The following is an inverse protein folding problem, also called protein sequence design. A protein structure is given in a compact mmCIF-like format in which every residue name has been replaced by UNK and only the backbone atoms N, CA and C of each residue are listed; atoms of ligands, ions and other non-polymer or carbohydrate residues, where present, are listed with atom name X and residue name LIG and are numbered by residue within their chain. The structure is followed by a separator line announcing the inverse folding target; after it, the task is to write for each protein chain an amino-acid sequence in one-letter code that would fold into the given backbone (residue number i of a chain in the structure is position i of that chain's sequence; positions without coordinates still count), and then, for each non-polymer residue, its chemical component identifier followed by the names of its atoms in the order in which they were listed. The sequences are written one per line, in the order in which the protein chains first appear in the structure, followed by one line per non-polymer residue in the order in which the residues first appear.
data_IF_810422979395
#
_entry.id   IF_810422979395
#
_cell.length_a   1.000
_cell.length_b   1.000
_cell.length_c   1.000
_cell.angle_alpha   90.00
_cell.angle_beta   90.00
_cell.angle_gamma   90.00
#
_symmetry.space_group_name_H-M   'P 1'
#
loop_
_entity.id
_entity.type
_entity.pdbx_description
1 polymer ?
#
# COMPACT_ATOMS: atom_id res chain seq x y z
N UNK A 1 -34.78 8.88 30.68
CA UNK A 1 -34.32 7.47 29.83
C UNK A 1 -33.18 7.95 29.12
N UNK A 2 -32.12 6.90 29.30
CA UNK A 2 -30.58 7.45 28.88
C UNK A 2 -30.80 6.85 27.31
N UNK A 3 -31.54 7.89 26.25
CA UNK A 3 -31.25 7.69 25.23
C UNK A 3 -29.89 6.56 24.64
N UNK A 4 -29.96 5.42 24.01
CA UNK A 4 -28.84 5.01 23.35
C UNK A 4 -28.28 6.04 22.41
N UNK A 5 -26.81 5.90 22.11
CA UNK A 5 -25.98 6.50 21.33
C UNK A 5 -26.11 6.31 20.09
N UNK A 6 -26.69 7.05 19.14
CA UNK A 6 -26.87 6.35 17.96
C UNK A 6 -25.37 6.34 17.08
N UNK A 7 -24.70 5.05 16.64
CA UNK A 7 -24.02 4.82 16.09
C UNK A 7 -23.51 5.31 14.25
N UNK A 8 -22.91 6.22 14.25
CA UNK A 8 -23.24 6.45 12.67
C UNK A 8 -21.99 5.63 11.99
N UNK A 9 -22.42 5.21 10.82
CA UNK A 9 -21.78 4.37 9.57
C UNK A 9 -21.57 4.84 8.69
N UNK A 10 -19.94 4.66 8.20
CA UNK A 10 -19.68 5.23 6.72
C UNK A 10 -18.90 3.94 6.23
N UNK A 11 -18.65 4.00 5.02
CA UNK A 11 -18.23 3.38 4.03
C UNK A 11 -16.87 4.23 2.95
N UNK A 12 -16.07 3.97 3.14
CA UNK A 12 -15.16 4.51 2.67
C UNK A 12 -14.55 3.97 1.26
N UNK A 13 -14.12 4.71 -0.07
CA UNK A 13 -13.72 3.86 -1.10
C UNK A 13 -12.62 4.51 -1.84
N UNK A 14 -12.77 3.72 -2.85
CA UNK A 14 -11.77 4.15 -3.99
C UNK A 14 -11.82 5.35 -4.87
N UNK A 15 -10.75 5.84 -5.49
CA UNK A 15 -10.73 6.83 -5.97
C UNK A 15 -11.75 6.88 -7.61
N UNK A 16 -11.20 5.98 -8.11
CA UNK A 16 -11.91 5.43 -9.40
C UNK A 16 -13.18 4.95 -9.15
N UNK A 17 -14.44 5.81 -9.54
CA UNK A 17 -15.65 5.12 -9.57
C UNK A 17 -16.01 3.65 -9.93
N UNK A 18 -15.32 3.54 -11.16
CA UNK A 18 -15.43 1.84 -12.03
C UNK A 18 -15.47 0.88 -10.89
N UNK A 19 -14.36 1.17 -10.13
CA UNK A 19 -14.22 0.70 -8.89
C UNK A 19 -14.98 0.47 -7.96
N UNK A 20 -15.72 1.37 -7.23
CA UNK A 20 -16.83 1.76 -6.08
C UNK A 20 -18.15 1.17 -6.94
N UNK A 21 -18.26 1.23 -8.27
CA UNK A 21 -19.59 0.92 -8.51
C UNK A 21 -19.94 -0.56 -8.66
N UNK A 22 -18.22 -1.22 -9.43
CA UNK A 22 -18.46 -3.15 -8.81
C UNK A 22 -18.19 -3.31 -7.71
N UNK A 23 -17.87 -2.94 -6.75
CA UNK A 23 -17.98 -3.33 -5.16
C UNK A 23 -19.72 -2.43 -4.39
N UNK A 24 -20.17 -1.89 -5.28
CA UNK A 24 -21.41 -1.15 -4.62
C UNK A 24 -22.73 -2.50 -3.86
N UNK A 25 -22.66 -3.51 -4.97
CA UNK A 25 -23.79 -4.22 -4.14
C UNK A 25 -23.15 -5.43 -2.63
N UNK A 26 -21.91 -5.49 -3.00
CA UNK A 26 -21.10 -6.35 -2.10
C UNK A 26 -21.04 -5.39 -0.39
N UNK A 27 -20.47 -4.33 -0.51
CA UNK A 27 -20.80 -3.29 0.16
C UNK A 27 -22.05 -2.77 1.14
N UNK A 28 -23.03 -2.94 0.05
CA UNK A 28 -24.69 -2.91 1.04
C UNK A 28 -24.99 -4.32 1.65
N UNK A 29 -24.61 -5.36 0.76
CA UNK A 29 -24.84 -6.40 1.67
C UNK A 29 -24.04 -7.09 2.68
N UNK A 30 -22.57 -6.35 2.96
CA UNK A 30 -21.59 -5.98 3.95
C UNK A 30 -22.26 -5.90 5.19
N UNK A 31 -22.90 -4.35 4.66
CA UNK A 31 -23.26 -3.33 5.70
C UNK A 31 -24.79 -3.63 6.37
N UNK A 32 -25.75 -4.29 5.50
CA UNK A 32 -26.72 -5.18 5.95
C UNK A 32 -26.90 -6.18 6.78
N UNK A 33 -25.94 -6.86 7.04
CA UNK A 33 -25.13 -8.16 8.02
C UNK A 33 -24.97 -6.83 9.01
N UNK A 34 -23.85 -6.53 9.04
CA UNK A 34 -23.27 -5.90 10.28
C UNK A 34 -24.10 -4.98 11.15
N UNK A 35 -24.91 -4.00 10.29
CA UNK A 35 -26.04 -3.34 11.16
C UNK A 35 -26.98 -4.60 11.85
N UNK A 36 -27.64 -5.54 11.13
CA UNK A 36 -28.34 -6.71 11.69
C UNK A 36 -27.52 -6.94 12.93
N UNK A 37 -26.25 -7.46 12.73
CA UNK A 37 -25.17 -7.52 14.11
C UNK A 37 -25.90 -6.71 15.03
N UNK A 38 -25.70 -5.31 14.67
CA UNK A 38 -24.98 -4.13 15.59
C UNK A 38 -26.77 -4.42 16.49
N UNK A 39 -28.12 -3.83 15.65
CA UNK A 39 -29.35 -3.84 16.26
C UNK A 39 -29.54 -5.43 17.53
N UNK A 40 -29.17 -6.40 16.96
CA UNK A 40 -29.17 -7.84 17.87
C UNK A 40 -28.64 -7.31 19.27
N UNK A 41 -27.32 -7.22 19.15
CA UNK A 41 -27.00 -6.61 20.47
C UNK A 41 -27.63 -4.96 21.35
N UNK A 42 -28.68 -4.92 20.68
CA UNK A 42 -28.92 -3.15 21.25
C UNK A 42 -28.99 -2.19 20.57
N UNK A 43 -27.46 -1.90 19.17
CA UNK A 43 -27.29 -0.63 19.22
C UNK A 43 -28.12 -0.12 17.93
N UNK A 44 -28.29 1.39 17.78
CA UNK A 44 -28.61 1.70 16.93
C UNK A 44 -27.99 2.64 15.66
N UNK A 45 -28.15 2.30 14.29
CA UNK A 45 -27.25 2.72 13.39
C UNK A 45 -28.22 3.56 12.40
N UNK A 46 -27.27 4.91 12.35
CA UNK A 46 -27.45 5.86 11.36
C UNK A 46 -26.43 5.73 10.29
N UNK A 47 -26.33 5.64 8.91
CA UNK A 47 -25.68 5.73 7.73
C UNK A 47 -25.60 7.33 7.23
N UNK A 48 -24.06 7.90 7.61
CA UNK A 48 -23.65 8.85 7.11
C UNK A 48 -23.89 9.48 5.91
N UNK A 49 -24.00 8.93 5.02
CA UNK A 49 -24.24 9.33 4.09
C UNK A 49 -24.64 8.13 2.87
N UNK A 50 -25.06 8.42 1.89
CA UNK A 50 -26.04 7.65 0.99
C UNK A 50 -25.22 7.75 -1.02
N UNK A 51 -26.57 6.64 -1.57
CA UNK A 51 -26.35 6.62 -3.12
C UNK A 51 -26.33 7.95 -3.46
N UNK A 52 -25.06 8.35 -4.68
CA UNK A 52 -25.38 9.75 -5.42
C UNK A 52 -24.86 9.08 -6.69
N UNK A 53 -26.20 9.94 -7.72
CA UNK A 53 -26.73 8.98 -8.57
C UNK A 53 -25.51 9.31 -9.68
N UNK A 54 -25.31 10.90 -9.97
CA UNK A 54 -23.66 11.31 -10.45
C UNK A 54 -22.74 10.78 -10.48
N UNK A 55 -22.63 9.59 -9.51
CA UNK A 55 -20.88 8.82 -9.95
C UNK A 55 -21.56 6.76 -9.55
N UNK A 56 -22.60 6.95 -8.99
CA UNK A 56 -23.21 5.50 -9.25
C UNK A 56 -23.03 4.68 -8.29
N UNK A 57 -22.50 5.38 -7.11
CA UNK A 57 -22.29 4.53 -6.10
C UNK A 57 -22.59 5.22 -4.86
N UNK A 58 -22.62 4.91 -3.66
CA UNK A 58 -22.54 5.13 -2.19
C UNK A 58 -21.57 5.39 -1.34
N UNK A 59 -20.32 4.95 -1.88
CA UNK A 59 -18.68 5.48 -0.51
C UNK A 59 -18.73 6.96 -1.09
N UNK A 60 -18.01 6.89 0.23
CA UNK A 60 -16.98 8.44 0.13
C UNK A 60 -15.52 8.26 -0.55
N UNK A 61 -15.18 9.23 -1.95
CA UNK A 61 -14.60 8.76 -3.08
C UNK A 61 -13.75 9.88 -3.03
N UNK A 62 -13.80 10.95 -1.84
CA UNK A 62 -12.66 12.35 -2.01
C UNK A 62 -12.41 12.50 -0.71
N UNK A 63 -11.27 12.83 -0.51
CA UNK A 63 -11.52 14.08 0.92
C UNK A 63 -12.60 15.32 0.65
N UNK A 64 -12.48 16.04 -0.55
CA UNK A 64 -13.75 17.41 -0.18
C UNK A 64 -15.30 15.89 0.57
N UNK A 65 -15.53 14.90 -0.25
CA UNK A 65 -16.70 14.81 0.35
C UNK A 65 -16.63 13.82 1.72
N UNK A 66 -15.79 13.65 1.88
CA UNK A 66 -15.35 13.12 3.35
C UNK A 66 -15.19 14.17 4.24
N UNK A 67 -15.05 15.01 4.23
CA UNK A 67 -14.60 16.61 5.08
C UNK A 67 -16.38 16.69 4.67
N UNK A 68 -17.20 17.31 4.25
CA UNK A 68 -18.62 17.44 4.02
C UNK A 68 -19.45 16.56 4.59
N UNK A 69 -19.11 14.82 4.68
CA UNK A 69 -19.91 14.29 5.74
C UNK A 69 -19.15 14.15 6.97
N UNK A 70 -18.08 14.09 7.75
CA UNK A 70 -17.63 14.95 9.06
C UNK A 70 -18.20 16.10 9.66
N UNK A 71 -18.23 16.76 8.77
CA UNK A 71 -18.87 18.54 9.25
C UNK A 71 -20.59 18.07 9.50
N UNK A 72 -21.24 16.55 9.29
CA UNK A 72 -22.26 16.80 9.76
C UNK A 72 -22.34 15.41 10.82
N UNK A 73 -21.26 14.96 11.44
CA UNK A 73 -21.45 13.94 12.46
C UNK A 73 -20.58 14.50 13.43
N UNK A 74 -22.14 14.50 15.01
CA UNK A 74 -21.20 14.77 15.49
C UNK A 74 -20.07 14.32 16.32
N UNK A 75 -18.65 15.15 16.36
CA UNK A 75 -17.82 14.54 17.20
C UNK A 75 -17.40 13.67 18.33
N UNK A 76 -18.60 13.70 18.74
CA UNK A 76 -18.27 12.78 20.18
C UNK A 76 -19.33 11.32 19.66
N UNK A 77 -19.95 11.15 19.14
CA UNK A 77 -20.86 10.04 18.46
C UNK A 77 -20.07 8.85 18.35
N UNK A 78 -20.22 7.60 18.51
CA UNK A 78 -19.42 6.70 18.18
C UNK A 78 -19.69 6.17 16.44
N UNK A 79 -18.89 5.52 15.94
CA UNK A 79 -18.16 5.59 14.30
C UNK A 79 -17.73 4.41 14.23
N UNK A 80 -18.58 3.90 13.24
CA UNK A 80 -17.91 2.69 12.53
C UNK A 80 -18.16 3.32 11.09
N UNK A 81 -16.45 2.42 10.52
CA UNK A 81 -16.11 2.40 8.67
C UNK A 81 -15.90 1.18 8.82
N UNK A 82 -17.10 0.94 7.80
CA UNK A 82 -17.60 -0.73 6.93
C UNK A 82 -16.61 -0.55 5.76
N UNK A 83 -15.74 -1.66 5.85
CA UNK A 83 -15.20 -1.74 4.53
C UNK A 83 -15.00 -2.99 4.21
N UNK A 84 -15.37 -3.19 2.48
CA UNK A 84 -15.99 -4.24 1.82
C UNK A 84 -14.88 -3.85 1.12
N UNK A 85 -14.65 -3.16 0.44
CA UNK A 85 -13.49 -2.55 -1.20
C UNK A 85 -12.09 -2.00 -0.58
N UNK A 86 -11.35 -1.60 -1.55
CA UNK A 86 -10.41 -1.08 -1.55
C UNK A 86 -10.36 0.45 -1.68
N UNK A 87 -9.94 1.01 -0.18
CA UNK A 87 -10.15 2.72 0.05
C UNK A 87 -8.73 3.60 -0.01
N UNK A 88 -8.99 4.81 -0.14
CA UNK A 88 -7.82 5.60 -0.59
C UNK A 88 -8.33 6.37 1.01
N UNK A 89 -7.19 6.35 2.00
CA UNK A 89 -7.48 6.39 3.49
C UNK A 89 -7.48 7.86 3.63
N UNK A 90 -7.10 8.64 3.18
CA UNK A 90 -7.04 10.17 3.23
C UNK A 90 -8.50 10.72 2.43
N UNK A 91 -9.23 9.88 2.16
CA UNK A 91 -10.31 10.91 1.77
C UNK A 91 -11.08 10.79 3.49
N UNK A 92 -10.79 9.96 4.04
CA UNK A 92 -11.74 10.02 5.47
C UNK A 92 -10.61 10.46 7.11
N UNK A 93 -9.18 10.27 6.34
CA UNK A 93 -8.64 10.41 7.44
C UNK A 93 -8.52 11.55 8.39
N UNK A 94 -8.27 12.88 8.13
CA UNK A 94 -8.48 14.44 8.26
C UNK A 94 -9.95 14.18 8.88
N UNK A 95 -10.89 13.82 8.85
CA UNK A 95 -12.56 13.50 9.24
C UNK A 95 -11.52 12.71 10.25
N UNK A 96 -11.43 11.72 10.47
CA UNK A 96 -10.93 11.04 11.69
C UNK A 96 -10.33 11.31 12.88
N UNK A 97 -8.77 12.28 12.55
CA UNK A 97 -7.94 12.93 13.28
C UNK A 97 -9.00 14.00 13.95
N UNK A 98 -9.98 14.33 13.72
CA UNK A 98 -11.09 15.47 14.03
C UNK A 98 -12.31 14.76 15.19
N UNK A 99 -11.99 13.55 14.86
CA UNK A 99 -12.78 12.62 15.70
C UNK A 99 -13.13 12.44 17.29
N UNK A 100 -13.73 12.60 18.33
CA UNK A 100 -13.50 12.16 19.30
C UNK A 100 -13.72 10.87 20.08
N UNK A 101 -15.45 10.77 19.24
CA UNK A 101 -15.84 9.15 19.59
C UNK A 101 -15.10 8.17 19.56
N UNK A 102 -15.56 7.24 20.08
CA UNK A 102 -15.01 5.74 19.79
C UNK A 102 -15.02 5.22 18.35
N UNK A 103 -13.97 4.64 17.32
CA UNK A 103 -14.22 4.44 16.44
C UNK A 103 -13.71 2.93 16.02
N UNK A 104 -14.84 2.17 15.83
CA UNK A 104 -14.61 0.75 14.99
C UNK A 104 -14.14 0.63 13.75
N UNK A 105 -13.02 0.35 12.84
CA UNK A 105 -13.38 -0.12 12.07
C UNK A 105 -13.95 -2.04 11.98
N UNK A 106 -14.64 -2.23 10.57
CA UNK A 106 -15.39 -3.53 10.36
C UNK A 106 -15.16 -3.91 8.79
N UNK A 107 -15.01 -5.11 8.64
CA UNK A 107 -14.78 -5.60 7.03
C UNK A 107 -15.39 -7.21 7.13
N UNK A 108 -15.42 -7.24 5.63
CA UNK A 108 -15.69 -8.65 6.22
C UNK A 108 -14.41 -9.56 5.25
N UNK A 109 -14.25 -11.08 5.83
CA UNK A 109 -13.66 -11.34 5.19
C UNK A 109 -13.93 -12.49 4.02
N UNK A 110 -13.14 -11.89 2.71
CA UNK A 110 -13.63 -12.50 1.24
C UNK A 110 -12.39 -11.94 0.51
N UNK A 111 -11.98 -13.84 -0.29
CA UNK A 111 -10.92 -13.75 -0.73
C UNK A 111 -11.37 -13.24 -2.38
N UNK A 112 -12.89 -12.53 -2.72
CA UNK A 112 -13.25 -11.52 -4.02
C UNK A 112 -13.00 -10.18 -3.57
N UNK A 113 -13.25 -9.35 -2.66
CA UNK A 113 -13.60 -8.24 -2.39
C UNK A 113 -12.23 -7.81 -1.50
N UNK A 114 -11.68 -6.60 -1.81
CA UNK A 114 -9.89 -6.07 -0.71
C UNK A 114 -10.99 -5.52 0.61
N UNK A 115 -12.09 -5.93 0.93
CA UNK A 115 -12.26 -4.89 2.20
C UNK A 115 -11.23 -5.34 3.43
N UNK A 116 -10.92 -6.21 3.76
CA UNK A 116 -9.51 -6.17 4.55
C UNK A 116 -8.22 -5.45 4.69
N UNK A 117 -7.96 -5.44 2.97
CA UNK A 117 -6.54 -5.16 2.59
C UNK A 117 -7.09 -3.57 2.89
N UNK A 118 -8.33 -2.37 2.74
CA UNK A 118 -9.05 -1.58 2.67
C UNK A 118 -8.28 -1.16 4.18
N UNK A 119 -9.38 -1.77 5.03
CA UNK A 119 -9.79 -1.66 6.35
C UNK A 119 -8.07 -1.38 7.16
N UNK A 120 -7.35 -2.64 6.64
CA UNK A 120 -5.73 -2.71 7.24
C UNK A 120 -4.90 -1.17 6.75
N UNK A 121 -5.76 -0.48 5.37
CA UNK A 121 -4.50 0.36 5.10
C UNK A 121 -5.07 2.17 6.06
N UNK A 122 -6.35 1.46 6.24
CA UNK A 122 -6.97 2.84 7.18
C UNK A 122 -6.41 2.49 8.35
N UNK A 123 -6.25 1.30 9.08
CA UNK A 123 -5.43 0.72 10.61
C UNK A 123 -4.56 1.25 10.57
N UNK A 124 -3.85 1.40 9.96
CA UNK A 124 -2.49 1.89 9.79
C UNK A 124 -2.31 3.03 9.44
N UNK A 125 -2.99 3.76 8.60
CA UNK A 125 -2.81 5.36 8.85
C UNK A 125 -3.47 5.90 9.84
N UNK A 126 -4.43 5.46 10.38
CA UNK A 126 -5.22 5.77 11.96
C UNK A 126 -3.61 5.25 12.99
N UNK A 127 -3.14 4.50 12.90
CA UNK A 127 -2.34 4.11 14.27
C UNK A 127 -1.12 4.99 13.52
N UNK A 128 -0.61 5.40 12.67
CA UNK A 128 0.49 6.44 12.30
C UNK A 128 -0.01 8.02 13.01
N UNK A 129 -0.94 8.43 12.59
CA UNK A 129 -1.96 9.13 13.10
C UNK A 129 -2.03 9.84 14.29
N UNK A 130 -1.61 7.97 15.23
CA UNK A 130 -2.24 8.70 16.44
C UNK A 130 -3.27 8.36 16.88
N UNK A 131 -4.31 7.78 16.17
CA UNK A 131 -5.63 7.76 16.30
C UNK A 131 -5.69 6.39 17.35
N UNK A 132 -7.03 6.62 17.74
CA UNK A 132 -7.26 5.34 18.66
C UNK A 132 -8.59 4.64 18.25
N UNK A 133 -8.42 3.50 17.69
CA UNK A 133 -9.94 2.68 17.01
C UNK A 133 -9.41 1.49 17.33
N UNK A 134 -10.65 0.83 17.08
CA UNK A 134 -10.87 -0.86 17.31
C UNK A 134 -10.83 -1.63 15.77
N UNK A 135 -10.62 -2.82 15.74
CA UNK A 135 -11.27 -3.30 14.68
C UNK A 135 -12.14 -4.75 15.02
N UNK A 136 -12.44 -4.96 14.08
CA UNK A 136 -13.54 -6.30 14.18
C UNK A 136 -13.05 -7.29 13.03
N UNK A 137 -13.62 -8.31 12.14
CA UNK A 137 -13.47 -8.56 11.22
C UNK A 137 -14.04 -9.99 11.31
N UNK A 138 -15.41 -10.58 10.27
CA UNK A 138 -16.10 -12.00 10.41
C UNK A 138 -16.06 -12.30 8.66
N UNK A 139 -16.39 -13.36 8.97
CA UNK A 139 -17.00 -13.67 7.01
C UNK A 139 -18.54 -13.43 7.02
N UNK A 140 -19.53 -13.40 8.13
CA UNK A 140 -21.27 -13.05 7.89
C UNK A 140 -21.33 -12.43 9.06
N UNK A 141 -20.35 -11.53 10.21
CA UNK A 141 -20.53 -11.27 11.63
C UNK A 141 -21.37 -11.84 12.11
N UNK A 142 -21.38 -13.26 12.41
CA UNK A 142 -22.24 -14.02 13.19
C UNK A 142 -21.56 -14.82 14.32
N UNK A 143 -20.33 -14.86 14.28
CA UNK A 143 -19.35 -15.71 15.44
C UNK A 143 -19.39 -15.16 16.46
N UNK A 144 -18.99 -16.23 16.99
CA UNK A 144 -19.32 -15.55 18.52
C UNK A 144 -18.14 -14.53 19.41
N UNK A 145 -16.68 -14.92 18.32
CA UNK A 145 -16.04 -14.02 18.84
C UNK A 145 -15.80 -12.54 18.16
N UNK A 146 -16.20 -12.44 17.20
CA UNK A 146 -16.93 -10.95 16.51
C UNK A 146 -18.38 -10.62 17.27
N UNK A 147 -18.97 -11.45 18.07
CA UNK A 147 -20.47 -10.40 18.81
C UNK A 147 -20.05 -10.24 20.15
N UNK A 148 -18.99 -11.19 20.75
CA UNK A 148 -18.35 -10.41 21.58
C UNK A 148 -17.78 -9.66 21.54
N UNK A 149 -16.63 -9.31 20.94
CA UNK A 149 -16.05 -7.91 20.56
C UNK A 149 -17.00 -7.29 19.75
N UNK A 150 -18.14 -7.04 19.91
CA UNK A 150 -18.79 -5.81 19.10
C UNK A 150 -19.91 -5.70 20.42
N UNK A 151 -20.00 -6.56 21.28
CA UNK A 151 -21.01 -6.27 22.53
C UNK A 151 -19.95 -5.33 23.65
N UNK A 152 -18.39 -5.70 23.73
CA UNK A 152 -17.43 -5.39 24.41
C UNK A 152 -17.37 -3.99 23.55
N UNK A 153 -17.14 -3.25 22.62
CA UNK A 153 -17.26 -2.05 22.18
C UNK A 153 -18.10 -1.30 21.88
N UNK A 154 -19.79 -1.36 22.18
CA UNK A 154 -20.89 -1.05 22.22
C UNK A 154 -21.11 -0.94 23.99
N UNK A 155 -20.72 -1.29 24.80
CA UNK A 155 -20.58 -1.34 25.93
C UNK A 155 -19.46 0.22 26.78
N UNK A 156 -18.18 -0.47 26.49
CA UNK A 156 -16.60 0.49 26.41
C UNK A 156 -15.76 1.45 25.86
N UNK A 157 -16.56 1.58 24.23
CA UNK A 157 -15.76 1.85 22.83
C UNK A 157 -14.65 1.24 22.85
N UNK A 158 -14.67 -0.04 23.12
CA UNK A 158 -12.94 -0.36 22.92
C UNK A 158 -13.29 -2.21 22.63
N UNK A 159 -12.54 -2.47 21.46
CA UNK A 159 -12.00 -3.99 21.63
C UNK A 159 -10.73 -4.31 22.09
N UNK A 160 -10.37 -5.66 22.54
CA UNK A 160 -8.75 -5.70 23.30
C UNK A 160 -8.77 -7.29 22.38
N UNK A 161 -7.62 -7.47 22.14
CA UNK A 161 -7.25 -8.45 20.89
C UNK A 161 -6.10 -8.97 21.83
N UNK A 162 -6.03 -10.33 21.99
CA UNK A 162 -5.03 -11.14 22.49
C UNK A 162 -3.55 -11.37 22.03
N UNK A 163 -2.78 -10.77 22.34
CA UNK A 163 -1.38 -10.37 21.33
C UNK A 163 -0.49 -11.47 22.40
N UNK A 164 -0.84 -12.48 22.68
CA UNK A 164 0.25 -13.33 23.79
C UNK A 164 1.37 -14.08 22.53
N UNK A 165 1.10 -13.95 21.43
CA UNK A 165 2.08 -14.56 20.39
C UNK A 165 3.29 -13.52 20.15
N UNK A 166 2.95 -12.34 20.97
CA UNK A 166 4.14 -11.09 20.52
C UNK A 166 5.00 -11.00 21.71
N UNK A 167 5.96 -10.69 21.62
CA UNK A 167 7.33 -10.69 22.68
C UNK A 167 7.84 -9.25 22.44
N UNK A 168 8.58 -8.62 22.96
CA UNK A 168 9.13 -7.43 23.73
C UNK A 168 10.59 -7.45 22.95
N UNK A 169 11.90 -7.05 21.85
CA UNK A 169 12.59 -7.43 21.25
C UNK A 169 13.70 -7.44 23.09
N UNK A 170 13.71 -6.77 24.10
CA UNK A 170 14.61 -6.49 25.44
C UNK A 170 14.19 -7.56 25.84
N UNK A 171 13.07 -8.38 25.60
CA UNK A 171 12.74 -9.98 26.23
C UNK A 171 13.29 -10.93 25.74
N UNK A 172 13.73 -10.54 24.43
CA UNK A 172 14.40 -11.87 23.79
C UNK A 172 15.84 -12.49 23.90
N UNK A 173 16.04 -13.61 23.54
CA UNK A 173 17.40 -13.83 23.87
C UNK A 173 17.93 -14.04 22.47
N UNK A 174 18.41 -13.31 22.18
CA UNK A 174 19.10 -12.86 20.55
C UNK A 174 20.46 -14.04 20.68
N UNK A 175 20.77 -14.68 19.35
CA UNK A 175 21.91 -15.31 19.42
C UNK A 175 23.54 -14.11 19.54
N UNK A 176 24.54 -14.06 19.82
CA UNK A 176 25.72 -12.94 20.12
C UNK A 176 25.85 -12.82 18.79
N UNK A 177 26.26 -14.09 18.01
CA UNK A 177 26.57 -13.46 16.21
C UNK A 177 25.40 -12.81 15.77
N UNK A 178 24.48 -12.93 15.78
CA UNK A 178 23.06 -12.46 14.72
C UNK A 178 23.36 -10.95 15.37
N UNK A 179 23.52 -10.45 17.09
CA UNK A 179 23.63 -9.59 16.91
C UNK A 179 24.30 -8.68 17.17
N UNK A 180 25.51 -8.83 16.59
CA UNK A 180 27.08 -8.18 15.88
C UNK A 180 26.93 -7.73 14.80
N UNK A 181 26.05 -9.01 13.85
CA UNK A 181 25.92 -8.54 12.75
C UNK A 181 25.15 -7.46 12.26
N UNK A 182 23.98 -7.44 13.20
CA UNK A 182 22.97 -6.45 12.80
C UNK A 182 23.46 -4.91 13.90
N UNK A 183 24.18 -5.26 14.41
CA UNK A 183 24.78 -3.92 15.22
C UNK A 183 25.75 -3.23 14.32
N UNK A 184 26.41 -3.87 13.90
CA UNK A 184 27.61 -3.67 13.13
C UNK A 184 27.03 -3.15 11.69
N UNK A 185 25.92 -3.95 10.74
CA UNK A 185 25.16 -3.59 9.38
C UNK A 185 23.96 -2.24 10.16
N UNK A 186 23.61 -2.01 10.98
CA UNK A 186 23.18 -0.57 11.43
C UNK A 186 24.07 0.86 11.42
N UNK A 187 25.16 -0.04 12.26
CA UNK A 187 26.33 1.45 12.16
C UNK A 187 26.38 1.82 10.48
N UNK A 188 26.85 0.89 10.20
CA UNK A 188 27.28 0.75 8.63
C UNK A 188 26.22 1.61 7.46
N UNK A 189 25.06 1.00 7.71
CA UNK A 189 24.06 1.76 7.20
C UNK A 189 23.97 3.08 7.58
N UNK A 190 24.27 3.75 8.72
CA UNK A 190 23.95 4.99 8.95
C UNK A 190 25.20 5.99 8.99
N UNK A 191 26.42 5.60 8.45
CA UNK A 191 27.63 5.95 8.05
C UNK A 191 27.40 6.15 6.51
N UNK A 192 27.29 5.54 5.69
CA UNK A 192 26.95 5.71 4.41
C UNK A 192 25.59 6.22 4.06
N UNK A 193 24.33 6.54 4.55
CA UNK A 193 23.82 7.35 4.28
C UNK A 193 23.10 6.99 2.83
N UNK A 194 22.53 6.17 2.65
CA UNK A 194 21.59 5.29 1.58
C UNK A 194 20.28 6.23 1.27
N UNK A 195 20.48 6.36 -0.20
CA UNK A 195 19.38 7.22 -1.02
C UNK A 195 18.41 6.37 -1.16
N UNK A 196 17.08 6.77 -0.76
CA UNK A 196 15.85 6.39 -0.96
C UNK A 196 14.78 6.95 -1.82
N UNK A 197 15.09 6.45 -3.75
CA UNK A 197 14.28 7.34 -4.52
C UNK A 197 12.66 7.38 -4.84
N UNK A 198 11.95 8.41 -4.91
CA UNK A 198 10.74 7.93 -4.61
C UNK A 198 9.93 8.64 -5.94
N UNK A 199 9.61 8.22 -6.54
CA UNK A 199 8.50 8.91 -7.73
C UNK A 199 7.24 9.24 -7.22
N UNK A 200 7.28 10.63 -7.12
CA UNK A 200 5.93 11.15 -6.65
C UNK A 200 5.58 10.13 -5.03
N UNK A 201 5.30 10.78 -4.28
CA UNK A 201 5.54 10.36 -2.82
C UNK A 201 4.24 9.95 -2.64
N UNK A 202 3.47 8.80 -2.22
CA UNK A 202 1.92 8.88 -1.42
C UNK A 202 1.00 8.14 -2.71
N UNK A 203 1.31 6.83 -2.89
CA UNK A 203 0.23 6.32 -3.75
C UNK A 203 -1.11 5.73 -2.83
N UNK A 204 -1.98 6.20 -3.92
CA UNK A 204 -3.59 5.77 -3.46
C UNK A 204 -3.86 5.90 -2.68
N UNK A 205 -3.68 7.18 -1.68
CA UNK A 205 -4.27 7.46 -0.40
C UNK A 205 -4.00 6.65 1.00
N UNK A 206 -2.71 5.93 0.40
CA UNK A 206 -2.00 5.04 1.54
C UNK A 206 -1.25 5.98 2.82
N UNK A 207 -1.69 6.86 3.40
CA UNK A 207 -1.48 7.38 4.28
C UNK A 207 0.03 7.17 5.23
N UNK A 208 -0.15 5.75 5.71
CA UNK A 208 0.64 4.71 6.10
C UNK A 208 1.94 4.50 5.66
N UNK A 209 1.83 4.54 4.39
CA UNK A 209 3.17 4.24 3.27
C UNK A 209 4.34 5.05 3.12
N UNK A 210 3.77 6.20 3.94
CA UNK A 210 4.52 7.82 3.78
C UNK A 210 5.43 7.62 5.00
N UNK A 211 6.78 7.55 5.72
CA UNK A 211 7.68 7.54 6.12
C UNK A 211 8.19 8.73 6.50
N UNK A 212 7.75 9.52 7.68
CA UNK A 212 8.40 11.41 7.89
C UNK A 212 9.70 11.36 8.05
N UNK A 213 10.34 12.38 7.07
CA UNK A 213 11.67 12.28 7.01
C UNK A 213 12.59 12.15 7.84
N UNK A 214 12.32 12.80 9.49
CA UNK A 214 13.30 12.72 10.52
C UNK A 214 12.50 11.00 10.57
N UNK A 215 12.07 10.93 10.94
CA UNK A 215 11.76 9.23 11.06
C UNK A 215 12.80 8.29 10.40
N UNK A 216 12.83 8.42 9.10
CA UNK A 216 13.37 7.62 8.21
C UNK A 216 14.99 8.11 8.33
N UNK A 217 15.44 9.23 8.61
CA UNK A 217 17.20 9.92 8.46
C UNK A 217 17.35 9.09 10.03
N UNK A 218 16.89 9.07 10.19
CA UNK A 218 17.30 8.34 11.89
C UNK A 218 17.84 7.23 11.75
N UNK A 219 17.20 6.40 10.51
CA UNK A 219 18.35 4.71 10.52
C UNK A 219 18.99 4.80 9.26
N UNK A 220 19.49 6.00 9.08
CA UNK A 220 20.89 6.22 7.77
C UNK A 220 19.65 6.49 6.07
N UNK A 221 18.98 6.36 6.41
CA UNK A 221 18.53 6.00 4.96
C UNK A 221 17.22 7.88 4.22
N UNK A 222 17.88 8.54 3.14
CA UNK A 222 17.25 9.74 2.98
C UNK A 222 16.99 9.64 1.55
N UNK A 223 15.49 10.68 1.44
CA UNK A 223 14.34 10.76 0.21
C UNK A 223 15.01 11.09 -0.52
N UNK A 224 15.07 10.72 -1.94
CA UNK A 224 15.20 11.78 -2.76
C UNK A 224 14.05 11.71 -3.63
N UNK A 225 13.43 12.95 -4.26
CA UNK A 225 11.81 13.44 -4.74
C UNK A 225 12.13 13.09 -6.06
N UNK A 226 11.73 11.85 -6.23
CA UNK A 226 11.46 11.89 -7.74
C UNK A 226 10.55 12.14 -8.96
N UNK A 227 10.54 12.62 -9.31
CA UNK A 227 9.17 12.97 -9.94
C UNK A 227 9.09 11.11 -11.32
N UNK A 228 7.78 11.19 -11.39
CA UNK A 228 6.82 10.23 -12.58
C UNK A 228 7.17 10.83 -13.87
N UNK A 229 6.68 12.39 -13.79
CA UNK A 229 6.99 13.10 -15.31
C UNK A 229 8.44 12.59 -15.71
N UNK A 230 8.95 13.04 -14.57
CA UNK A 230 10.82 12.20 -14.93
C UNK A 230 10.90 11.38 -15.53
N UNK A 231 10.15 10.49 -14.94
CA UNK A 231 10.35 8.86 -15.29
C UNK A 231 9.68 8.62 -16.40
N UNK A 232 8.66 9.15 -17.29
CA UNK A 232 8.00 9.37 -18.63
C UNK A 232 8.79 10.15 -19.32
N UNK A 233 9.56 11.16 -19.22
CA UNK A 233 10.16 11.71 -20.18
C UNK A 233 11.16 10.84 -20.39
N UNK A 234 12.00 10.52 -18.88
CA UNK A 234 13.22 9.55 -19.47
C UNK A 234 12.94 8.32 -20.55
N UNK A 235 12.02 7.49 -20.40
CA UNK A 235 11.56 6.30 -20.54
C UNK A 235 10.96 6.68 -22.69
N UNK A 236 10.86 8.13 -22.70
CA UNK A 236 10.87 8.64 -24.17
C UNK A 236 12.19 8.80 -24.68
N UNK A 237 13.30 8.98 -24.22
CA UNK A 237 14.60 8.60 -24.41
C UNK A 237 15.45 7.22 -24.63
N UNK A 238 14.96 6.77 -23.82
CA UNK A 238 15.42 5.29 -23.94
C UNK A 238 14.87 4.47 -25.58
N UNK A 239 16.05 4.22 -26.27
CA UNK A 239 16.18 3.98 -27.98
C UNK A 239 15.12 2.30 -27.59
N UNK A 240 14.33 2.15 -28.82
CA UNK A 240 13.61 1.24 -29.00
C UNK A 240 14.87 -0.33 -28.80
N UNK A 241 15.76 0.06 -29.43
CA UNK A 241 17.28 -1.03 -29.45
C UNK A 241 17.17 -1.91 -28.36
N UNK A 242 17.73 -0.63 -27.30
CA UNK A 242 18.18 -1.08 -26.08
C UNK A 242 17.05 -1.81 -25.31
N UNK A 243 15.90 -1.35 -25.94
CA UNK A 243 14.49 -2.31 -25.04
C UNK A 243 14.48 -3.48 -26.02
N UNK A 244 14.24 -3.54 -26.91
CA UNK A 244 14.44 -4.78 -27.58
C UNK A 244 15.66 -5.91 -27.43
N UNK A 245 16.99 -5.05 -26.93
CA UNK A 245 17.86 -6.10 -26.54
C UNK A 245 17.78 -6.55 -25.04
N UNK A 246 17.05 -5.84 -24.34
CA UNK A 246 16.44 -6.77 -22.80
C UNK A 246 15.20 -7.17 -23.31
N UNK A 247 14.56 -7.58 -24.25
CA UNK A 247 13.25 -8.54 -24.21
C UNK A 247 14.16 -9.67 -24.42
N UNK A 248 14.83 -9.53 -25.79
CA UNK A 248 15.66 -10.30 -26.30
C UNK A 248 16.26 -11.39 -25.53
N UNK A 249 17.04 -10.23 -24.04
CA UNK A 249 17.57 -11.34 -23.07
C UNK A 249 16.79 -12.06 -22.19
N UNK A 250 15.16 -11.50 -22.10
CA UNK A 250 14.54 -12.57 -21.37
C UNK A 250 13.93 -13.54 -21.85
N UNK A 251 13.74 -13.92 -23.28
CA UNK A 251 13.53 -14.36 -24.10
C UNK A 251 14.08 -15.96 -23.90
N UNK A 252 15.81 -15.06 -23.93
CA UNK A 252 17.05 -16.15 -24.23
C UNK A 252 17.05 -16.91 -22.67
N UNK A 253 16.87 -16.15 -21.80
CA UNK A 253 16.40 -17.05 -20.22
C UNK A 253 15.18 -17.96 -20.35
N UNK A 254 14.23 -17.33 -21.58
CA UNK A 254 13.18 -18.69 -21.16
C UNK A 254 11.97 -18.06 -20.68
N UNK A 255 11.93 -16.98 -20.41
CA UNK A 255 10.79 -16.08 -20.28
C UNK A 255 9.66 -15.98 -21.46
N UNK A 256 8.40 -16.65 -21.42
CA UNK A 256 7.68 -16.63 -21.76
C UNK A 256 6.10 -15.44 -22.12
N UNK A 257 5.92 -14.77 -23.10
CA UNK A 257 5.19 -13.67 -22.85
C UNK A 257 3.56 -14.42 -23.88
N UNK A 258 3.07 -14.45 -23.50
CA UNK A 258 1.08 -14.92 -23.90
C UNK A 258 0.79 -13.19 -24.88
N UNK A 259 1.67 -12.96 -25.95
CA UNK A 259 1.00 -11.77 -26.36
C UNK A 259 -0.32 -11.77 -27.38
N UNK A 260 -1.70 -11.04 -26.80
CA UNK A 260 -2.47 -10.61 -27.76
C UNK A 260 -2.00 -9.32 -28.90
N UNK A 261 -3.30 -9.15 -29.16
CA UNK A 261 -3.53 -7.89 -30.35
C UNK A 261 -4.41 -6.99 -29.61
N UNK A 262 -5.38 -7.00 -28.62
CA UNK A 262 -6.23 -5.81 -28.16
C UNK A 262 -5.34 -5.31 -26.34
N UNK A 263 -4.73 -4.51 -26.74
CA UNK A 263 -4.21 -4.16 -25.50
C UNK A 263 -4.92 -3.54 -24.74
N UNK A 264 -6.38 -3.25 -24.34
CA UNK A 264 -7.46 -3.02 -23.64
C UNK A 264 -7.25 -4.09 -22.81
N UNK A 265 -7.41 -5.61 -23.44
CA UNK A 265 -7.54 -7.09 -22.94
C UNK A 265 -6.44 -7.89 -22.89
N UNK A 266 -5.74 -7.64 -23.24
CA UNK A 266 -4.68 -8.15 -23.40
C UNK A 266 -2.92 -7.62 -23.14
N UNK A 267 -1.84 -7.94 -22.71
CA UNK A 267 -0.64 -7.97 -22.91
C UNK A 267 -0.07 -8.05 -24.54
N UNK A 268 0.73 -7.13 -25.20
CA UNK A 268 1.03 -7.24 -26.33
C UNK A 268 2.18 -6.59 -25.75
N UNK A 269 3.05 -7.08 -27.26
CA UNK A 269 4.40 -7.09 -27.24
C UNK A 269 4.89 -5.32 -27.22
N UNK A 270 3.98 -4.64 -27.51
CA UNK A 270 4.67 -3.10 -27.59
C UNK A 270 4.52 -2.80 -26.06
N UNK A 271 3.32 -3.38 -25.39
CA UNK A 271 3.09 -2.87 -23.72
C UNK A 271 4.55 -3.61 -23.13
N UNK A 272 5.35 -4.61 -23.30
CA UNK A 272 6.17 -5.25 -22.62
C UNK A 272 7.60 -4.26 -23.00
N UNK A 273 7.32 -4.00 -24.00
CA UNK A 273 8.28 -2.69 -25.03
C UNK A 273 8.45 -1.73 -24.21
N UNK A 274 7.34 -0.95 -24.37
CA UNK A 274 7.53 -0.12 -23.01
C UNK A 274 7.31 -0.03 -21.65
N UNK A 275 7.28 -1.07 -21.17
CA UNK A 275 7.90 -1.73 -19.78
C UNK A 275 9.12 -1.73 -19.79
N UNK A 276 9.68 -1.99 -20.69
CA UNK A 276 11.46 -2.34 -20.66
C UNK A 276 11.99 -0.93 -20.74
N UNK A 277 11.40 -0.21 -21.46
CA UNK A 277 12.11 1.10 -21.52
C UNK A 277 11.86 2.05 -20.16
N UNK A 278 10.57 1.94 -19.41
CA UNK A 278 10.83 2.04 -18.06
C UNK A 278 11.36 1.56 -16.97
N UNK A 279 11.64 0.03 -17.20
CA UNK A 279 13.19 -0.73 -16.81
C UNK A 279 14.46 0.11 -16.69
N UNK A 280 14.56 0.35 -18.05
CA UNK A 280 15.19 1.35 -18.59
C UNK A 280 15.64 2.87 -18.30
N UNK A 281 14.91 3.61 -18.04
CA UNK A 281 15.05 5.16 -17.36
C UNK A 281 15.05 4.86 -15.75
N UNK A 282 14.33 4.21 -14.87
CA UNK A 282 14.38 3.49 -13.99
C UNK A 282 15.83 3.39 -12.81
N UNK A 283 16.80 2.71 -14.00
CA UNK A 283 17.76 2.22 -13.49
C UNK A 283 18.88 2.86 -13.24
N UNK A 284 18.94 3.94 -14.89
CA UNK A 284 19.68 5.26 -15.18
C UNK A 284 19.36 6.36 -14.18
N UNK A 285 17.80 6.75 -13.70
CA UNK A 285 17.74 7.54 -12.69
C UNK A 285 18.47 7.34 -12.05
N UNK A 286 18.28 6.36 -11.37
CA UNK A 286 19.07 5.09 -9.95
C UNK A 286 20.21 5.35 -9.67
N UNK A 287 21.07 5.26 -10.89
CA UNK A 287 22.64 5.53 -11.21
C UNK A 287 22.79 6.62 -11.01
N UNK A 288 22.00 7.87 -11.97
CA UNK A 288 22.10 9.26 -11.67
C UNK A 288 22.13 10.07 -9.91
N UNK A 289 20.99 9.25 -9.24
CA UNK A 289 20.97 10.06 -8.52
C UNK A 289 21.64 9.40 -7.26
N UNK A 290 22.32 8.01 -7.48
CA UNK A 290 22.96 7.30 -6.45
C UNK A 290 21.78 6.43 -5.30
N UNK A 291 20.89 6.20 -5.95
CA UNK A 291 19.68 5.57 -5.24
C UNK A 291 20.14 3.96 -5.10
N UNK A 292 19.92 3.73 -3.31
CA UNK A 292 20.19 1.95 -3.47
C UNK A 292 18.88 1.82 -3.50
N UNK A 293 17.55 1.95 -3.28
CA UNK A 293 16.28 1.73 -3.56
C UNK A 293 15.47 2.26 -4.41
N UNK A 294 14.83 2.01 -5.31
CA UNK A 294 13.65 3.02 -5.78
C UNK A 294 12.02 2.61 -5.82
N UNK A 295 11.11 3.58 -5.64
CA UNK A 295 9.52 3.27 -5.74
C UNK A 295 9.06 3.86 -6.84
N UNK A 296 8.04 3.03 -7.61
CA UNK A 296 7.47 3.90 -8.27
C UNK A 296 5.94 3.91 -7.90
N UNK A 297 5.37 4.97 -7.82
CA UNK A 297 3.99 5.22 -7.15
C UNK A 297 2.81 4.89 -8.53
N UNK A 298 3.07 4.51 -9.49
CA UNK A 298 2.57 4.47 -10.84
C UNK A 298 1.09 5.04 -10.97
N UNK A 299 -0.24 4.50 -9.44
CA UNK A 299 -1.17 4.76 -9.25
C UNK A 299 -1.53 6.34 -8.69
N UNK A 300 -2.34 7.05 -9.49
CA UNK A 300 -2.72 7.54 -10.44
C UNK A 300 -1.34 8.79 -11.08
N UNK A 301 -1.61 9.08 -12.45
CA UNK A 301 -1.06 10.00 -13.40
C UNK A 301 -0.02 9.12 -14.04
N UNK A 302 1.11 8.23 -13.62
CA UNK A 302 2.02 7.37 -14.78
C UNK A 302 0.95 6.64 -15.28
N UNK A 303 0.28 6.04 -15.05
CA UNK A 303 -1.02 4.84 -15.25
C UNK A 303 -1.83 5.55 -16.57
N UNK A 304 -1.88 6.77 -16.77
CA UNK A 304 -2.59 7.76 -18.04
C UNK A 304 -1.93 7.72 -19.01
N UNK A 305 -0.37 6.97 -18.66
CA UNK A 305 0.50 8.03 -20.00
C UNK A 305 1.63 6.27 -20.42
N UNK A 306 1.46 5.54 -19.62
CA UNK A 306 2.69 4.35 -19.55
C UNK A 306 1.48 3.40 -19.37
N UNK A 307 2.10 2.40 -19.97
CA UNK A 307 1.58 0.15 -19.40
C UNK A 307 2.10 0.00 -17.99
N UNK A 308 0.85 -0.81 -17.67
CA UNK A 308 1.61 -1.17 -16.09
C UNK A 308 2.74 -1.49 -16.00
N UNK A 309 3.86 -1.16 -14.69
CA UNK A 309 5.00 -0.77 -13.99
C UNK A 309 5.57 -2.66 -14.28
N UNK A 310 4.26 -2.89 -13.56
CA UNK A 310 5.21 -4.90 -13.13
C UNK A 310 5.89 -5.68 -13.48
N UNK A 311 6.21 -5.86 -15.00
CA UNK A 311 7.31 -6.30 -15.67
C UNK A 311 8.69 -5.57 -15.16
N UNK A 312 8.35 -4.00 -15.07
CA UNK A 312 9.60 -3.20 -14.74
C UNK A 312 10.49 -3.30 -13.31
N UNK A 313 9.16 -3.64 -12.47
CA UNK A 313 9.23 -3.75 -11.22
C UNK A 313 9.51 -4.87 -10.38
N UNK A 314 9.04 -5.85 -11.64
CA UNK A 314 9.51 -7.29 -10.99
C UNK A 314 11.34 -7.64 -11.33
N UNK A 315 11.73 -7.28 -12.59
CA UNK A 315 12.87 -6.86 -12.66
C UNK A 315 13.97 -6.25 -11.91
N UNK A 316 13.41 -5.33 -11.58
CA UNK A 316 14.68 -4.26 -10.54
C UNK A 316 14.66 -5.11 -9.27
N UNK A 317 13.73 -5.75 -8.88
CA UNK A 317 14.13 -6.76 -7.42
C UNK A 317 14.69 -7.60 -7.84
N UNK A 318 15.13 -8.42 -9.07
CA UNK A 318 16.41 -9.84 -9.23
C UNK A 318 17.62 -9.07 -9.69
N UNK A 319 18.40 -10.21 -9.41
CA UNK A 319 19.78 -9.67 -9.79
C UNK A 319 19.98 -10.42 -11.02
N UNK A 320 19.28 -11.06 -11.50
CA UNK A 320 19.62 -12.13 -12.52
C UNK A 320 18.68 -11.31 -13.42
N UNK A 321 19.18 -10.22 -14.11
CA UNK A 321 17.60 -9.07 -14.86
C UNK A 321 18.91 -8.73 -16.12
N UNK A 322 18.17 -8.00 -17.40
CA UNK A 322 18.43 -7.88 -18.76
C UNK A 322 19.76 -6.67 -18.12
N UNK A 323 21.08 -6.93 -18.80
CA UNK A 323 22.20 -5.89 -19.02
C UNK A 323 21.34 -4.25 -19.04
N UNK A 324 21.30 -3.42 -18.00
CA UNK A 324 21.03 -1.96 -18.44
C UNK A 324 22.58 -1.10 -18.74
N UNK A 325 22.70 -0.27 -19.36
CA UNK A 325 24.01 0.63 -19.64
C UNK A 325 23.67 1.63 -19.54
N UNK A 326 24.79 3.10 -19.12
CA UNK A 326 24.32 4.34 -18.64
C UNK A 326 24.63 4.84 -20.28
N UNK A 327 24.04 5.56 -20.53
CA UNK A 327 23.46 6.80 -21.70
C UNK A 327 24.65 6.92 -22.42
N UNK A 328 25.71 7.07 -22.10
CA UNK A 328 26.38 8.01 -22.50
C UNK A 328 28.04 7.35 -22.71
N UNK A 329 28.22 6.84 -21.41
CA UNK A 329 29.64 5.68 -21.53
C UNK A 329 29.45 4.34 -21.72
N UNK A 330 28.32 4.57 -21.84
CA UNK A 330 27.98 2.50 -21.64
C UNK A 330 28.45 1.49 -21.01
N UNK A 331 29.02 2.22 -19.72
CA UNK A 331 28.88 1.22 -18.90
C UNK A 331 27.93 0.25 -18.04
N UNK A 332 27.97 -1.15 -18.03
CA UNK A 332 26.98 -1.68 -17.48
C UNK A 332 26.81 -1.37 -16.05
N UNK A 333 25.60 -1.05 -15.79
CA UNK A 333 24.89 -0.11 -14.57
C UNK A 333 24.80 -1.52 -13.39
N UNK A 334 25.12 -0.99 -12.27
CA UNK A 334 24.21 -2.36 -11.18
C UNK A 334 24.48 -3.78 -11.43
N UNK A 335 25.74 -4.01 -12.30
CA UNK A 335 25.58 -5.46 -12.58
C UNK A 335 25.78 -6.66 -11.54
N UNK A 336 24.99 -7.82 -11.82
CA UNK A 336 24.88 -8.61 -10.81
C UNK A 336 23.63 -8.40 -9.26
N UNK A 337 23.36 -7.40 -9.69
CA UNK A 337 23.02 -6.45 -8.67
C UNK A 337 21.23 -6.24 -8.70
N UNK A 338 20.51 -6.93 -7.74
CA UNK A 338 19.26 -6.35 -7.84
C UNK A 338 19.25 -4.55 -7.69
N UNK A 339 18.23 -3.85 -7.84
CA UNK A 339 17.75 -2.47 -7.40
C UNK A 339 16.64 -2.50 -6.71
N UNK A 340 16.35 -3.08 -5.10
CA UNK A 340 15.57 -3.13 -4.36
C UNK A 340 14.45 -1.84 -4.99
N UNK A 341 12.82 -2.49 -5.31
CA UNK A 341 12.29 -1.58 -5.69
C UNK A 341 10.79 -1.84 -5.01
N UNK A 342 10.28 -1.08 -4.89
CA UNK A 342 9.18 -1.07 -3.74
C UNK A 342 7.79 -0.29 -4.59
N UNK A 343 6.45 -1.26 -4.34
CA UNK A 343 5.46 -1.47 -5.27
C UNK A 343 4.94 -0.04 -4.72
N UNK A 344 4.21 1.43 -5.63
CA UNK A 344 2.72 1.73 -5.51
C UNK A 344 3.73 2.65 -4.35
N UNK A 345 4.95 3.23 -4.29
CA UNK A 345 5.85 4.00 -3.23
C UNK A 345 5.40 3.85 -1.71
N UNK A 346 5.38 2.56 -1.54
CA UNK A 346 5.36 1.78 -0.02
C UNK A 346 7.06 1.56 0.76
N UNK A 347 7.12 3.31 1.24
CA UNK A 347 8.65 3.26 1.67
C UNK A 347 8.83 2.27 3.02
N UNK A 348 8.06 1.95 3.71
CA UNK A 348 7.67 1.33 4.50
C UNK A 348 8.25 -0.54 4.15
N UNK A 349 7.88 -0.76 3.26
CA UNK A 349 8.24 -1.86 2.35
C UNK A 349 9.72 -1.57 1.60
N UNK A 350 9.86 -0.57 1.07
CA UNK A 350 10.92 -0.23 0.52
C UNK A 350 12.28 -0.47 1.28
N UNK A 351 12.23 0.09 2.89
CA UNK A 351 13.23 0.18 3.42
C UNK A 351 13.54 -0.92 4.15
N UNK A 352 12.32 -1.89 4.32
CA UNK A 352 12.36 -3.04 4.54
C UNK A 352 13.16 -3.93 3.58
N UNK A 353 12.50 -3.54 2.21
CA UNK A 353 13.27 -4.59 1.32
C UNK A 353 14.78 -3.88 0.74
N UNK A 354 15.32 -3.05 0.80
CA UNK A 354 16.76 -2.53 0.79
C UNK A 354 17.64 -3.37 2.34
N UNK A 355 16.89 -3.22 3.61
CA UNK A 355 17.59 -3.72 4.60
C UNK A 355 17.73 -4.95 4.49
N UNK A 356 16.87 -6.14 4.05
CA UNK A 356 16.74 -7.22 3.94
C UNK A 356 17.69 -7.51 2.88
N UNK A 357 17.66 -7.12 1.73
CA UNK A 357 18.53 -7.15 0.43
C UNK A 357 20.29 -7.06 0.67
N UNK A 358 20.58 -6.44 1.81
CA UNK A 358 21.56 -6.20 1.81
C UNK A 358 22.21 -6.77 2.83
N UNK A 359 21.56 -7.54 3.87
CA UNK A 359 21.86 -8.14 5.11
C UNK A 359 21.50 -10.21 4.57
N UNK A 360 21.23 -10.02 3.67
CA UNK A 360 20.14 -11.11 3.24
C UNK A 360 21.72 -11.74 2.58
N UNK A 361 22.62 -10.91 1.72
CA UNK A 361 23.82 -10.65 1.00
C UNK A 361 24.81 -11.40 1.83
N UNK A 362 24.91 -10.27 3.04
CA UNK A 362 26.02 -10.80 3.97
C UNK A 362 25.96 -11.83 4.83
N UNK A 363 24.50 -12.20 4.92
CA UNK A 363 24.48 -13.89 5.22
C UNK A 363 24.73 -15.00 4.45
N UNK A 364 25.17 -14.85 3.22
CA UNK A 364 25.08 -15.59 1.79
C UNK A 364 23.63 -15.89 1.67
N UNK A 365 22.55 -15.52 1.58
CA UNK A 365 21.22 -16.19 1.27
C UNK A 365 20.90 -15.18 0.00
N UNK A 366 20.33 -15.92 -1.01
CA UNK A 366 19.54 -15.09 -2.07
C UNK A 366 18.48 -13.86 -2.02
N UNK A 367 19.14 -12.55 -2.46
CA UNK A 367 18.61 -11.73 -1.34
C UNK A 367 17.20 -11.06 -2.45
N UNK A 368 16.74 -11.68 -3.92
CA UNK A 368 15.93 -11.54 -4.33
C UNK A 368 14.21 -10.99 -3.61
N UNK A 369 13.58 -10.59 -3.93
CA UNK A 369 12.15 -9.99 -3.32
C UNK A 369 11.18 -10.41 -4.47
N UNK A 370 9.92 -10.82 -3.57
CA UNK A 370 8.90 -10.34 -4.56
C UNK A 370 7.51 -9.99 -3.39
N UNK A 371 7.12 -8.64 -3.82
CA UNK A 371 6.46 -7.65 -3.00
C UNK A 371 4.49 -8.35 -3.40
N UNK A 372 4.14 -8.77 -1.98
CA UNK A 372 2.79 -8.89 -2.21
C UNK A 372 1.75 -8.20 -0.93
N UNK A 373 0.94 -8.29 -1.64
CA UNK A 373 -0.52 -7.77 -0.65
C UNK A 373 -1.03 -9.11 0.04
N UNK A 374 -1.51 -8.43 1.42
CA UNK A 374 -2.52 -9.69 2.28
C UNK A 374 -3.40 -9.73 2.01
N UNK A 375 -3.86 -10.21 0.91
CA UNK A 375 -5.31 -10.86 0.89
C UNK A 375 -6.26 -11.89 1.27
#
# INVERSE_FOLDING_TARGET
MNTKPIIYLIANGDLRASANQKCETAQLAMEAALIKAIKLEGGIVKRAHGFRKEVGHSFIDSQKYGMEIFRKIPSGAPLIVAEAVWQYSHHILHGLMTHKGPILTAANWSGTWPGLVGMLNLNGSMTKAGIEYSSLWSEDFQDSTFRAGLRAWLRKGKVSHATKHVRTYASAKLPPSATRIGEKYAADLRSRKAIMGVFDEGCMGMHNAIIPDELLQSTGVFKERLSQSSLYAAMLQVSTADANAALRWLLRKGMKFNWGKNAETELTKRQSIDQLKMYIAAVRIADEFGCATIGIQYQQGLKDLAPASDLAEGLLNNRDRPPVFHAKSRKELFKGEALPHFNEVDECSGLDGLVTYELWKKLGWEPENTLHDLR
#
